data_IF_131968728571
#
_entry.id   IF_131968728571
#
_cell.length_a   1.000
_cell.length_b   1.000
_cell.length_c   1.000
_cell.angle_alpha   90.00
_cell.angle_beta   90.00
_cell.angle_gamma   90.00
#
_symmetry.space_group_name_H-M   'P 1'
#
loop_
_entity.id
_entity.type
_entity.pdbx_description
1 polymer ?
#
# COMPACT_ATOMS: atom_id res chain seq x y z
N UNK A 1 -17.11 -5.18 23.89
CA UNK A 1 -15.93 -4.88 24.69
C UNK A 1 -15.89 -4.40 26.34
N UNK A 2 -17.34 -4.38 26.28
CA UNK A 2 -17.73 -4.36 28.05
C UNK A 2 -17.79 -5.69 29.10
N UNK A 3 -18.13 -6.78 27.73
CA UNK A 3 -18.11 -8.07 29.08
C UNK A 3 -16.52 -8.29 29.07
N UNK A 4 -15.34 -7.92 28.47
CA UNK A 4 -14.15 -9.04 28.27
C UNK A 4 -13.39 -8.51 29.46
N UNK A 5 -13.68 -7.27 29.98
CA UNK A 5 -12.87 -6.53 31.55
C UNK A 5 -14.02 -7.25 32.57
N UNK A 6 -14.69 -7.85 32.35
CA UNK A 6 -16.05 -8.13 33.77
C UNK A 6 -15.10 -9.64 34.01
N UNK A 7 -14.80 -10.17 32.86
CA UNK A 7 -14.21 -11.65 33.03
C UNK A 7 -12.82 -11.73 33.33
N UNK A 8 -11.99 -10.87 33.14
CA UNK A 8 -10.08 -10.90 33.19
C UNK A 8 -10.77 -10.79 35.20
N UNK A 9 -11.45 -9.82 35.44
CA UNK A 9 -12.01 -8.93 36.77
C UNK A 9 -12.31 -10.09 37.66
N UNK A 10 -13.55 -10.73 37.47
CA UNK A 10 -13.56 -12.27 38.11
C UNK A 10 -12.59 -13.39 37.93
N UNK A 11 -11.67 -13.44 37.10
CA UNK A 11 -10.79 -14.83 37.41
C UNK A 11 -9.68 -14.44 37.94
N UNK A 12 -9.27 -13.33 37.75
CA UNK A 12 -8.42 -12.59 39.00
C UNK A 12 -8.85 -12.26 40.30
N UNK A 13 -10.17 -12.39 40.42
CA UNK A 13 -10.93 -12.60 42.10
C UNK A 13 -11.20 -14.47 42.51
N UNK A 14 -11.30 -14.82 41.93
CA UNK A 14 -11.22 -16.72 41.96
C UNK A 14 -9.93 -17.12 42.37
N UNK A 15 -8.53 -15.88 41.68
CA UNK A 15 -7.00 -16.47 42.14
C UNK A 15 -7.45 -16.54 43.22
N UNK A 16 -7.85 -15.26 44.14
CA UNK A 16 -7.69 -14.58 45.44
C UNK A 16 -8.66 -15.68 46.26
N UNK A 17 -9.09 -16.62 45.69
CA UNK A 17 -10.14 -17.38 46.89
C UNK A 17 -9.57 -18.91 46.91
N UNK A 18 -8.36 -19.12 46.58
CA UNK A 18 -7.68 -20.62 46.57
C UNK A 18 -6.72 -20.50 48.13
N UNK A 19 -7.41 -20.75 48.77
CA UNK A 19 -6.31 -20.75 50.29
C UNK A 19 -5.28 -21.79 50.05
N UNK A 20 -4.64 -22.59 48.77
CA UNK A 20 -4.08 -23.55 49.05
C UNK A 20 -2.42 -23.07 48.21
N UNK A 21 -2.64 -21.59 47.24
CA UNK A 21 -1.22 -21.29 47.02
C UNK A 21 -0.24 -20.07 47.81
N UNK A 22 1.14 -20.57 47.89
CA UNK A 22 1.66 -19.27 48.80
C UNK A 22 1.82 -17.94 47.91
N UNK A 23 1.75 -16.89 48.60
CA UNK A 23 1.58 -15.34 48.47
C UNK A 23 2.43 -15.53 46.76
N UNK A 24 3.70 -15.88 46.88
CA UNK A 24 4.72 -15.66 45.82
C UNK A 24 4.02 -16.42 44.65
N UNK A 25 3.13 -17.18 44.57
CA UNK A 25 2.89 -18.04 43.21
C UNK A 25 1.40 -17.52 43.07
N UNK A 26 0.87 -16.24 43.53
CA UNK A 26 -0.43 -15.60 42.92
C UNK A 26 -0.16 -14.70 42.34
N UNK A 27 1.08 -14.16 42.61
CA UNK A 27 1.75 -13.00 41.95
C UNK A 27 2.12 -13.24 40.08
N UNK A 28 2.86 -14.25 40.46
CA UNK A 28 3.30 -14.84 39.08
C UNK A 28 2.14 -15.23 38.39
N UNK A 29 1.47 -16.37 38.61
CA UNK A 29 -0.04 -16.63 37.67
C UNK A 29 -0.79 -15.61 37.59
N UNK A 30 -1.30 -14.55 38.38
CA UNK A 30 -2.02 -13.49 37.88
C UNK A 30 -0.98 -12.38 36.68
N UNK A 31 0.44 -12.07 36.67
CA UNK A 31 1.01 -11.79 36.03
C UNK A 31 1.39 -12.34 34.42
N UNK A 32 1.25 -13.59 34.54
CA UNK A 32 1.38 -14.82 33.31
C UNK A 32 0.06 -14.26 32.90
N UNK A 33 -1.38 -14.38 32.98
CA UNK A 33 -2.96 -14.22 32.62
C UNK A 33 -3.03 -12.45 32.32
N UNK A 34 -2.14 -11.64 33.03
CA UNK A 34 -2.40 -10.53 31.90
C UNK A 34 -1.99 -10.04 31.27
N UNK A 35 -0.27 -10.74 30.88
CA UNK A 35 0.50 -10.88 29.78
C UNK A 35 -0.37 -11.91 28.76
N UNK A 36 -0.59 -13.00 28.59
CA UNK A 36 -1.35 -13.79 27.83
C UNK A 36 -2.39 -12.79 27.30
N UNK A 37 -3.35 -12.15 28.16
CA UNK A 37 -4.68 -11.45 27.86
C UNK A 37 -4.19 -9.98 27.02
N UNK A 38 -3.05 -9.80 27.07
CA UNK A 38 -2.34 -8.11 26.46
C UNK A 38 -2.04 -8.85 25.22
N UNK A 39 -1.25 -10.11 24.71
CA UNK A 39 -0.90 -10.62 23.40
C UNK A 39 -2.19 -11.01 22.66
N UNK A 40 -3.44 -11.67 23.48
CA UNK A 40 -4.35 -12.42 22.81
C UNK A 40 -5.02 -10.48 22.12
N UNK A 41 -5.11 -10.03 23.06
CA UNK A 41 -6.02 -8.08 22.43
C UNK A 41 -5.21 -7.97 21.40
N UNK A 42 -3.79 -8.23 21.16
CA UNK A 42 -3.03 -7.47 20.39
C UNK A 42 -3.51 -8.16 19.03
N UNK A 43 -3.30 -9.58 19.10
CA UNK A 43 -3.39 -10.98 18.27
C UNK A 43 -4.70 -10.59 17.90
N UNK A 44 -6.14 -10.11 18.17
CA UNK A 44 -7.01 -9.80 17.91
C UNK A 44 -7.58 -8.82 17.37
N UNK A 45 -6.88 -7.70 18.29
CA UNK A 45 -6.62 -6.39 17.14
C UNK A 45 -5.88 -5.93 15.72
N UNK A 46 -5.15 -6.86 15.57
CA UNK A 46 -4.59 -7.24 14.42
C UNK A 46 -5.24 -7.91 13.43
N UNK A 47 -6.15 -8.94 13.90
CA UNK A 47 -7.03 -9.56 13.00
C UNK A 47 -8.17 -8.41 12.58
N UNK A 48 -8.90 -7.87 13.45
CA UNK A 48 -10.11 -6.82 13.14
C UNK A 48 -9.53 -6.06 12.35
N UNK A 49 -8.05 -4.79 12.19
CA UNK A 49 -7.88 -4.16 11.70
C UNK A 49 -7.60 -4.49 10.23
N UNK A 50 -6.87 -5.81 10.31
CA UNK A 50 -7.13 -6.26 8.78
C UNK A 50 -8.25 -6.88 8.05
N UNK A 51 -9.23 -7.06 8.67
CA UNK A 51 -10.75 -7.25 8.45
C UNK A 51 -11.50 -5.95 8.18
N UNK A 52 -11.30 -4.80 8.62
CA UNK A 52 -11.90 -3.34 8.94
C UNK A 52 -10.98 -2.89 7.05
N UNK A 53 -9.75 -3.27 7.17
CA UNK A 53 -8.75 -3.06 6.00
C UNK A 53 -9.50 -3.53 4.85
N UNK A 54 -10.19 -4.62 4.89
CA UNK A 54 -10.58 -5.48 3.56
C UNK A 54 -12.23 -4.71 3.15
N UNK A 55 -12.81 -4.18 4.38
CA UNK A 55 -14.67 -3.64 4.29
C UNK A 55 -14.67 -2.47 3.37
N UNK A 56 -13.50 -1.71 3.59
CA UNK A 56 -13.66 -0.37 3.05
C UNK A 56 -12.91 -0.30 2.05
N UNK A 57 -13.14 0.98 1.16
CA UNK A 57 -12.49 1.57 -0.03
C UNK A 57 -10.40 1.50 0.13
N UNK A 58 -10.06 1.60 -0.67
CA UNK A 58 -8.22 2.00 -1.22
C UNK A 58 -8.69 3.08 -1.28
N UNK A 59 -7.47 3.66 -0.44
CA UNK A 59 -6.97 5.41 -0.73
C UNK A 59 -6.29 5.24 -2.11
N UNK A 60 -5.46 4.18 -1.84
CA UNK A 60 -4.61 4.12 -3.14
C UNK A 60 -4.28 2.91 -3.86
N UNK A 61 -4.21 2.99 -4.91
CA UNK A 61 -4.16 2.34 -5.62
C UNK A 61 -2.56 1.99 -6.56
N UNK A 62 -1.71 0.78 -6.32
CA UNK A 62 -0.27 1.49 -6.85
C UNK A 62 -0.16 0.41 -7.85
N UNK A 63 0.03 0.63 -9.25
CA UNK A 63 0.13 -0.32 -10.48
C UNK A 63 1.40 -0.23 -10.91
N UNK A 64 2.00 -1.50 -10.90
CA UNK A 64 3.63 -1.70 -11.82
C UNK A 64 3.55 -1.83 -13.23
N UNK A 65 4.22 -2.02 -13.77
CA UNK A 65 4.92 -2.92 -15.29
C UNK A 65 6.48 -2.60 -15.06
N UNK A 66 6.87 -4.16 -14.94
CA UNK A 66 8.33 -4.19 -14.48
C UNK A 66 8.75 -5.49 -15.66
N UNK A 67 9.34 -5.51 -16.17
CA UNK A 67 10.38 -6.60 -17.15
C UNK A 67 11.47 -7.38 -16.06
N UNK A 68 12.63 -6.05 -15.18
CA UNK A 68 13.25 -7.41 -14.11
C UNK A 68 13.21 -7.07 -12.80
N UNK A 69 11.89 -6.42 -12.44
CA UNK A 69 11.18 -6.73 -10.96
C UNK A 69 11.66 -5.05 -10.69
N UNK A 70 12.17 -4.52 -10.57
CA UNK A 70 12.62 -2.98 -10.35
C UNK A 70 11.63 -1.59 -10.04
N UNK A 71 10.58 -2.22 -11.09
CA UNK A 71 9.24 -1.00 -10.69
C UNK A 71 8.42 -1.71 -9.66
N UNK A 72 8.35 -3.15 -9.64
CA UNK A 72 7.53 -3.79 -8.58
C UNK A 72 8.30 -3.27 -7.34
N UNK A 73 9.34 -3.12 -7.19
CA UNK A 73 10.26 -2.94 -5.30
C UNK A 73 9.72 -1.66 -5.11
N UNK A 74 10.07 -0.65 -5.83
CA UNK A 74 9.97 0.56 -5.68
C UNK A 74 8.13 0.70 -5.73
N UNK A 75 7.33 -0.13 -6.24
CA UNK A 75 5.87 0.21 -6.00
C UNK A 75 5.51 -0.50 -4.57
N UNK A 76 6.19 -1.75 -3.92
CA UNK A 76 6.17 -1.87 -2.57
C UNK A 76 6.99 -1.14 -1.80
N UNK A 77 7.70 -0.72 -1.91
CA UNK A 77 8.12 0.80 -1.11
C UNK A 77 7.54 1.71 -1.11
N UNK A 78 6.79 2.15 -1.98
CA UNK A 78 5.58 3.39 -2.23
C UNK A 78 4.13 2.90 -1.62
N UNK A 79 4.01 1.56 -1.04
CA UNK A 79 2.75 1.25 -0.71
C UNK A 79 3.09 0.99 0.82
N UNK A 80 4.57 0.48 1.39
CA UNK A 80 4.56 0.88 2.46
C UNK A 80 5.10 2.32 3.21
N UNK A 81 5.55 3.38 2.84
CA UNK A 81 5.51 4.80 2.95
C UNK A 81 4.19 5.12 2.95
N UNK A 82 3.15 4.95 2.07
CA UNK A 82 1.65 5.46 2.02
C UNK A 82 1.15 4.56 3.61
N UNK A 83 0.92 3.22 3.69
CA UNK A 83 0.58 2.81 4.88
C UNK A 83 0.86 3.01 6.13
N UNK A 84 2.41 3.61 5.99
CA UNK A 84 3.36 4.07 7.33
C UNK A 84 2.34 5.55 7.55
N UNK A 85 2.02 6.55 6.76
CA UNK A 85 1.51 7.82 6.87
C UNK A 85 -0.16 7.61 6.76
N UNK A 86 -0.66 6.38 7.36
CA UNK A 86 -2.21 6.18 7.61
C UNK A 86 -3.23 5.42 6.63
N UNK A 87 -2.33 5.36 5.24
CA UNK A 87 -3.36 5.59 4.04
C UNK A 87 -3.44 3.67 3.96
N UNK A 88 -4.48 3.08 3.09
CA UNK A 88 -5.09 2.11 2.74
C UNK A 88 -4.42 2.33 1.66
N UNK A 89 -3.29 1.32 1.34
CA UNK A 89 -2.46 1.43 -0.18
C UNK A 89 -2.52 -0.14 0.01
N UNK A 90 -2.30 -0.10 -1.70
CA UNK A 90 -2.07 -2.16 -2.46
C UNK A 90 -1.23 -1.65 -3.51
N UNK A 91 -0.48 -2.56 -4.04
CA UNK A 91 -0.01 -2.74 -5.54
C UNK A 91 -0.62 -4.26 -6.03
N UNK A 92 -0.88 -3.77 -7.78
CA UNK A 92 -0.82 -4.83 -8.71
C UNK A 92 -0.27 -4.95 -9.60
N UNK A 93 -0.54 -5.29 -10.57
CA UNK A 93 0.12 -5.29 -11.71
C UNK A 93 -0.52 -4.55 -13.02
N UNK A 94 0.04 -3.37 -13.68
CA UNK A 94 -0.79 -3.09 -14.39
C UNK A 94 -2.10 -3.45 -15.16
N UNK A 95 -1.89 -4.48 -16.09
CA UNK A 95 -2.45 -5.68 -16.71
C UNK A 95 -3.61 -6.34 -15.62
N UNK A 96 -3.22 -5.73 -14.51
CA UNK A 96 -4.59 -6.29 -13.43
C UNK A 96 -5.54 -5.30 -13.38
N UNK A 97 -4.99 -3.91 -13.42
CA UNK A 97 -5.88 -3.05 -13.50
C UNK A 97 -7.16 -2.56 -13.07
N UNK A 98 -7.63 -3.32 -14.52
CA UNK A 98 -9.02 -3.28 -15.23
C UNK A 98 -9.88 -4.84 -14.17
N UNK A 99 -9.34 -5.37 -13.39
CA UNK A 99 -10.22 -5.82 -12.19
C UNK A 99 -10.41 -5.75 -10.74
N UNK A 100 -9.97 -4.22 -10.27
CA UNK A 100 -10.36 -3.52 -9.42
C UNK A 100 -10.72 -2.59 -9.82
N UNK A 101 -11.63 -2.04 -8.53
CA UNK A 101 -12.49 -0.88 -8.56
C UNK A 101 -11.36 -0.02 -8.14
N UNK A 102 -11.91 1.60 -8.93
CA UNK A 102 -10.84 2.63 -8.47
C UNK A 102 -10.62 3.06 -6.89
N UNK A 103 -9.48 3.45 -7.25
CA UNK A 103 -8.52 3.90 -5.49
C UNK A 103 -9.96 4.84 -5.03
N UNK A 104 -10.15 5.19 -3.53
CA UNK A 104 -10.86 6.39 -3.43
C UNK A 104 -9.78 7.63 -3.38
N UNK A 105 -9.01 7.65 -3.36
CA UNK A 105 -8.09 9.38 -4.03
C UNK A 105 -7.02 9.44 -5.16
N UNK A 106 -6.58 8.03 -5.33
CA UNK A 106 -5.41 8.47 -6.22
C UNK A 106 -4.94 6.72 -6.53
N UNK A 107 -4.31 7.10 -8.29
CA UNK A 107 -3.91 5.73 -8.43
C UNK A 107 -2.27 6.52 -8.94
N UNK A 108 -1.80 5.33 -8.52
CA UNK A 108 0.17 5.66 -8.88
C UNK A 108 0.53 4.09 -9.63
N UNK A 109 1.22 5.10 -10.74
CA UNK A 109 2.05 3.93 -11.62
C UNK A 109 3.73 4.11 -11.76
N UNK A 110 3.76 2.69 -11.47
CA UNK A 110 5.12 2.82 -11.55
C UNK A 110 5.13 2.03 -12.43
N UNK A 111 6.02 2.39 -13.53
CA UNK A 111 6.12 1.07 -15.00
C UNK A 111 8.02 2.08 -15.63
N UNK A 112 8.38 0.78 -15.84
CA UNK A 112 9.35 0.36 -17.11
C UNK A 112 9.08 0.96 -18.35
N UNK A 113 10.35 0.97 -18.79
CA UNK A 113 10.31 1.09 -20.61
C UNK A 113 11.40 -0.31 -20.75
N UNK A 114 11.04 -1.17 -21.72
CA UNK A 114 11.89 -1.92 -22.17
C UNK A 114 12.42 -1.88 -23.70
N UNK A 115 13.39 -2.45 -23.93
CA UNK A 115 14.10 -2.03 -25.22
C UNK A 115 13.73 -1.06 -26.18
N UNK A 116 13.00 -0.91 -27.47
CA UNK A 116 12.64 0.40 -28.13
C UNK A 116 12.10 1.55 -27.24
N UNK A 117 11.44 1.54 -26.41
CA UNK A 117 10.67 2.39 -25.50
C UNK A 117 9.02 1.61 -25.41
N UNK A 118 8.84 0.77 -25.30
CA UNK A 118 8.01 -0.16 -25.26
C UNK A 118 7.19 -0.69 -23.92
N UNK A 119 6.39 -1.69 -23.57
CA UNK A 119 5.30 -1.76 -22.86
C UNK A 119 6.18 -3.02 -22.00
N UNK A 120 6.74 -3.12 -20.95
CA UNK A 120 7.15 -4.93 -20.26
C UNK A 120 5.61 -5.62 -20.18
N UNK A 121 5.92 -7.03 -19.92
CA UNK A 121 4.95 -7.79 -19.65
C UNK A 121 3.73 -7.60 -18.89
N UNK A 122 3.88 -6.89 -17.97
CA UNK A 122 3.06 -6.50 -16.81
C UNK A 122 2.23 -5.24 -17.28
N UNK A 123 2.92 -4.86 -18.21
CA UNK A 123 1.82 -3.63 -18.68
C UNK A 123 1.49 -3.78 -20.09
N UNK A 124 1.36 -4.95 -20.83
CA UNK A 124 0.77 -5.15 -22.57
C UNK A 124 -0.63 -5.33 -21.66
N UNK A 125 -1.43 -4.79 -22.52
CA UNK A 125 -2.71 -5.18 -22.59
C UNK A 125 -3.91 -4.05 -21.82
N UNK A 126 -3.32 -3.18 -20.67
CA UNK A 126 -3.68 -1.79 -20.24
C UNK A 126 -4.42 -0.94 -20.52
N UNK A 127 -4.54 -1.06 -21.51
CA UNK A 127 -4.96 0.20 -22.78
C UNK A 127 -6.23 -0.23 -23.04
N UNK A 128 -6.90 -1.28 -22.94
CA UNK A 128 -8.23 -1.55 -23.38
C UNK A 128 -9.55 -0.58 -22.57
N UNK A 129 -10.13 -0.50 -23.94
CA UNK A 129 -11.38 0.94 -23.81
C UNK A 129 -12.09 0.98 -22.88
N UNK A 130 -12.62 -0.29 -22.14
CA UNK A 130 -13.17 -0.74 -20.91
C UNK A 130 -12.99 -0.08 -20.12
N UNK A 131 -11.36 0.12 -19.75
CA UNK A 131 -11.12 0.48 -18.38
C UNK A 131 -10.81 1.80 -18.20
N UNK A 132 -11.00 2.49 -19.44
CA UNK A 132 -10.62 3.92 -19.69
C UNK A 132 -11.65 4.96 -19.45
N UNK A 133 -13.00 4.54 -19.48
CA UNK A 133 -14.12 4.95 -18.76
C UNK A 133 -14.39 5.51 -17.16
N UNK A 134 -13.70 4.42 -16.67
CA UNK A 134 -13.57 4.53 -15.08
C UNK A 134 -12.18 5.18 -14.80
N UNK A 135 -11.65 6.00 -15.49
CA UNK A 135 -10.32 6.68 -14.76
C UNK A 135 -10.78 8.41 -15.06
N UNK A 136 -12.15 8.85 -15.74
CA UNK A 136 -12.34 9.76 -15.65
C UNK A 136 -12.70 10.61 -14.53
N UNK A 137 -11.78 11.58 -13.74
CA UNK A 137 -11.72 12.08 -13.08
C UNK A 137 -10.85 12.15 -11.90
N UNK A 138 -10.21 10.81 -11.66
CA UNK A 138 -9.40 10.09 -11.10
C UNK A 138 -7.89 10.44 -11.58
N UNK A 139 -7.73 11.07 -10.13
CA UNK A 139 -6.27 11.87 -9.46
C UNK A 139 -5.18 10.41 -9.71
N UNK A 140 -3.91 10.91 -10.28
CA UNK A 140 -3.07 9.63 -10.82
C UNK A 140 -1.83 10.38 -10.58
N UNK A 141 -0.95 9.47 -10.40
CA UNK A 141 0.72 9.94 -10.66
C UNK A 141 1.76 9.05 -11.47
N UNK A 142 2.87 9.50 -12.11
CA UNK A 142 3.59 8.69 -12.74
C UNK A 142 4.92 9.04 -12.54
N UNK A 143 5.60 7.43 -12.35
CA UNK A 143 6.69 7.43 -11.68
C UNK A 143 7.41 6.37 -12.79
N UNK A 144 7.66 6.46 -14.24
CA UNK A 144 8.84 6.61 -15.19
C UNK A 144 9.73 5.68 -15.05
N UNK A 145 10.24 4.81 -15.55
CA UNK A 145 11.46 4.02 -15.15
C UNK A 145 11.98 3.76 -16.82
N UNK A 146 13.16 4.84 -16.96
CA UNK A 146 13.83 4.22 -18.21
C UNK A 146 15.59 4.47 -18.18
N UNK A 147 16.20 4.54 -19.07
CA UNK A 147 17.59 4.83 -19.02
C UNK A 147 17.70 5.52 -20.25
N UNK A 148 18.62 6.97 -20.17
CA UNK A 148 19.29 8.24 -20.78
C UNK A 148 20.12 7.82 -21.72
N UNK A 149 20.33 5.61 -21.55
CA UNK A 149 21.44 5.44 -22.73
C UNK A 149 20.68 4.99 -24.01
N UNK A 150 19.07 5.09 -24.19
CA UNK A 150 18.30 4.87 -24.91
C UNK A 150 17.87 6.05 -25.40
N UNK A 151 17.19 5.48 -26.93
CA UNK A 151 16.49 6.70 -27.74
C UNK A 151 15.23 7.28 -27.01
N UNK A 152 14.63 6.31 -26.24
CA UNK A 152 13.33 6.79 -26.14
C UNK A 152 13.13 6.70 -24.96
N UNK A 153 13.78 7.69 -23.98
CA UNK A 153 13.73 7.47 -22.74
C UNK A 153 12.19 7.94 -22.30
N UNK A 154 12.34 6.91 -21.07
CA UNK A 154 10.91 6.92 -20.75
C UNK A 154 9.64 7.07 -21.12
N UNK A 155 9.69 6.25 -22.59
CA UNK A 155 8.77 6.72 -22.95
C UNK A 155 7.09 5.66 -22.97
N UNK A 156 7.07 4.39 -22.34
CA UNK A 156 6.48 3.75 -22.01
C UNK A 156 5.80 4.62 -20.70
N UNK A 157 6.66 5.36 -19.80
CA UNK A 157 5.42 6.10 -18.94
C UNK A 157 5.06 7.04 -19.59
N UNK A 158 5.52 8.22 -20.29
CA UNK A 158 4.93 9.20 -20.90
C UNK A 158 4.26 8.38 -21.63
N UNK A 159 3.98 7.55 -22.43
CA UNK A 159 2.72 7.15 -23.21
C UNK A 159 1.70 7.02 -22.62
N UNK A 160 1.89 6.27 -21.05
CA UNK A 160 0.60 6.33 -19.95
C UNK A 160 0.62 7.05 -19.52
N UNK A 161 1.00 8.27 -19.53
CA UNK A 161 0.51 9.48 -18.68
C UNK A 161 -0.27 10.10 -19.92
N UNK A 162 -0.17 10.51 -21.00
CA UNK A 162 -0.93 10.83 -22.22
C UNK A 162 -2.33 10.26 -22.46
N UNK A 163 -2.10 8.59 -22.34
CA UNK A 163 -3.27 7.90 -22.10
C UNK A 163 -4.40 8.21 -20.95
N UNK A 164 -3.90 8.52 -19.97
CA UNK A 164 -4.59 8.56 -18.39
C UNK A 164 -5.29 9.87 -18.72
N UNK A 165 -4.65 10.87 -19.07
CA UNK A 165 -5.34 12.33 -19.52
C UNK A 165 -6.16 12.20 -20.54
N UNK A 166 -5.83 11.90 -21.51
CA UNK A 166 -7.10 11.22 -22.33
C UNK A 166 -8.33 10.78 -21.87
N UNK A 167 -8.08 9.96 -21.04
CA UNK A 167 -9.01 9.26 -20.29
C UNK A 167 -9.76 9.88 -19.43
N UNK A 168 -9.38 11.48 -18.96
CA UNK A 168 -10.13 12.35 -18.29
C UNK A 168 -9.52 12.08 -16.90
N UNK A 169 -8.79 11.46 -16.46
CA UNK A 169 -7.28 11.52 -15.65
C UNK A 169 -6.99 12.76 -15.05
N UNK A 170 -6.99 13.30 -13.72
CA UNK A 170 -6.11 14.15 -13.69
C UNK A 170 -4.61 14.17 -13.04
N UNK A 171 -3.47 14.47 -13.71
CA UNK A 171 -2.34 14.38 -12.73
C UNK A 171 -1.95 15.13 -12.14
N UNK A 172 -1.24 14.42 -10.39
CA UNK A 172 -1.17 15.05 -8.93
C UNK A 172 -0.51 15.96 -9.66
N UNK A 173 0.80 15.56 -9.89
CA UNK A 173 1.90 16.32 -10.61
C UNK A 173 2.99 15.60 -11.90
N UNK A 174 3.44 16.59 -12.14
CA UNK A 174 4.27 16.02 -13.72
C UNK A 174 4.94 14.18 -13.98
N UNK A 175 4.76 13.84 -14.71
CA UNK A 175 5.73 12.49 -14.61
C UNK A 175 7.12 12.65 -14.19
N UNK A 176 7.49 11.57 -13.45
CA UNK A 176 8.71 11.63 -12.51
C UNK A 176 9.59 10.83 -13.29
N UNK A 177 10.56 11.11 -14.53
CA UNK A 177 11.24 10.35 -14.86
C UNK A 177 12.41 10.01 -14.20
N UNK A 178 12.56 8.32 -14.13
CA UNK A 178 14.33 8.21 -13.33
C UNK A 178 15.09 7.24 -14.33
N UNK A 179 15.96 7.33 -14.79
CA UNK A 179 17.12 7.04 -15.03
C UNK A 179 17.70 5.85 -14.12
N UNK A 180 17.63 4.42 -14.49
CA UNK A 180 18.63 3.77 -13.56
C UNK A 180 18.18 3.80 -12.65
N UNK A 181 17.19 3.62 -11.62
CA UNK A 181 16.65 4.23 -10.31
C UNK A 181 17.71 5.17 -9.75
N UNK A 182 18.21 6.04 -10.15
CA UNK A 182 18.74 7.27 -9.38
C UNK A 182 17.73 7.50 -8.17
N UNK A 183 18.32 7.62 -7.11
CA UNK A 183 17.96 7.52 -5.46
C UNK A 183 17.54 9.74 -5.86
N UNK A 184 18.04 10.26 -5.63
CA UNK A 184 17.60 11.21 -6.19
C UNK A 184 16.25 11.30 -6.80
N UNK A 185 15.62 11.13 -7.94
CA UNK A 185 14.94 11.00 -8.35
C UNK A 185 13.31 10.66 -8.17
N UNK A 186 13.62 8.96 -7.04
CA UNK A 186 13.14 8.76 -6.40
C UNK A 186 12.29 9.46 -4.90
N UNK A 187 13.57 10.20 -4.36
CA UNK A 187 13.03 11.06 -3.44
C UNK A 187 12.25 12.19 -3.86
N UNK A 188 12.60 12.46 -5.21
CA UNK A 188 11.55 13.22 -5.70
C UNK A 188 10.20 13.12 -5.63
N UNK A 189 10.02 11.97 -6.33
CA UNK A 189 8.64 11.14 -6.02
C UNK A 189 7.78 11.35 -4.81
N UNK A 190 8.79 10.77 -3.98
CA UNK A 190 8.24 10.31 -2.26
C UNK A 190 7.53 11.91 -1.63
N UNK A 191 8.70 12.84 -1.95
CA UNK A 191 8.07 14.30 -1.68
C UNK A 191 7.40 14.96 -2.01
N UNK A 192 6.65 14.45 -3.34
CA UNK A 192 5.65 14.52 -4.20
C UNK A 192 4.29 14.34 -3.77
N UNK A 193 4.46 12.63 -2.85
CA UNK A 193 3.54 11.88 -2.69
C UNK A 193 2.92 11.98 -1.39
N UNK A 194 4.07 12.60 -0.23
CA UNK A 194 4.11 12.97 1.30
C UNK A 194 4.71 13.79 0.96
N UNK A 195 3.79 15.23 0.77
CA UNK A 195 4.46 17.05 1.16
C UNK A 195 4.52 16.53 2.66
N UNK A 196 5.43 16.75 3.51
CA UNK A 196 5.51 16.88 4.62
C UNK A 196 4.95 18.13 5.26
N UNK A 197 4.16 17.50 6.08
CA UNK A 197 2.58 18.24 6.57
C UNK A 197 3.57 18.90 7.98
N UNK A 198 4.53 19.64 7.95
CA UNK A 198 4.99 20.67 8.67
C UNK A 198 4.49 21.15 10.06
#
# INVERSE_FOLDING_TARGET
MKNLGLLTALAVLSVWQLDSLTLERRWLASGALVAYALVLMSALRRVQAGRASAEGGRDYWIAYATETGTARQLAQETRKRLRKAGYRADTLALNALATVEPPDRALLLVVSTTGDGDAPKTGIGWDDERVSACYAGLDFAVLALGDRGYPRFCAFGLEVTQRMQAAGARPLFAPVQVSQADPRMIDVWFRQLLPEQG
#
